data_IF_439123122210
#
_entry.id   IF_439123122210
#
_cell.length_a   1.000
_cell.length_b   1.000
_cell.length_c   1.000
_cell.angle_alpha   90.00
_cell.angle_beta   90.00
_cell.angle_gamma   90.00
#
_symmetry.space_group_name_H-M   'P 1'
#
loop_
_entity.id
_entity.type
_entity.pdbx_description
1 polymer ?
#
# COMPACT_ATOMS: atom_id res chain seq x y z
N UNK A 1 -28.34 -17.77 -12.51
CA UNK A 1 -28.84 -17.96 -11.55
C UNK A 1 -28.23 -18.40 -10.39
N UNK A 2 -27.51 -19.42 -10.50
CA UNK A 2 -26.20 -19.75 -9.49
C UNK A 2 -24.53 -18.39 -10.62
N UNK A 3 -24.60 -18.50 -11.87
CA UNK A 3 -23.71 -17.62 -11.91
C UNK A 3 -23.29 -15.85 -11.29
N UNK A 4 -24.62 -15.68 -10.81
CA UNK A 4 -24.39 -14.64 -10.06
C UNK A 4 -24.09 -14.37 -8.33
N UNK A 5 -24.92 -15.78 -8.14
CA UNK A 5 -24.29 -15.90 -6.86
C UNK A 5 -22.65 -16.24 -6.59
N UNK A 6 -22.22 -17.34 -7.68
CA UNK A 6 -20.80 -17.19 -8.14
C UNK A 6 -20.02 -15.90 -7.96
N UNK A 7 -20.57 -14.93 -8.67
CA UNK A 7 -20.29 -14.08 -8.92
C UNK A 7 -19.40 -12.92 -8.13
N UNK A 8 -20.83 -13.11 -7.01
CA UNK A 8 -20.43 -11.93 -5.90
C UNK A 8 -19.92 -12.89 -4.75
N UNK A 9 -19.86 -14.07 -4.69
CA UNK A 9 -18.48 -14.98 -3.46
C UNK A 9 -17.21 -14.71 -3.59
N UNK A 10 -17.05 -14.56 -5.76
CA UNK A 10 -15.72 -14.32 -6.17
C UNK A 10 -15.29 -12.85 -5.87
N UNK A 11 -16.07 -12.11 -5.64
CA UNK A 11 -15.84 -10.75 -5.50
C UNK A 11 -15.52 -10.56 -4.08
N UNK A 12 -16.08 -10.90 -3.42
CA UNK A 12 -15.91 -10.71 -2.07
C UNK A 12 -14.55 -11.32 -1.40
N UNK A 13 -14.42 -12.30 -2.16
CA UNK A 13 -13.07 -13.01 -1.42
C UNK A 13 -11.73 -12.48 -1.99
N UNK A 14 -12.06 -12.09 -3.75
CA UNK A 14 -10.84 -11.05 -4.21
C UNK A 14 -10.41 -9.68 -3.42
N UNK A 15 -12.14 -8.95 -2.69
CA UNK A 15 -12.00 -7.90 -1.71
C UNK A 15 -11.02 -8.49 -0.80
N UNK A 16 -10.88 -9.72 0.28
CA UNK A 16 -10.59 -10.42 0.93
C UNK A 16 -9.09 -10.55 1.14
N UNK A 17 -8.31 -11.18 0.21
CA UNK A 17 -7.31 -11.31 -0.74
C UNK A 17 -6.48 -10.10 -1.39
N UNK A 18 -7.17 -9.28 -1.68
CA UNK A 18 -6.73 -8.11 -2.24
C UNK A 18 -5.09 -7.34 -2.08
N UNK A 19 -4.77 -6.86 -2.26
CA UNK A 19 -3.34 -6.12 -2.17
C UNK A 19 -3.52 -5.35 -0.73
N UNK A 20 -4.12 -4.49 -0.91
CA UNK A 20 -4.87 -3.52 0.68
C UNK A 20 -5.70 -4.58 1.25
N UNK A 21 -6.19 -4.73 2.34
CA UNK A 21 -7.20 -5.88 3.22
C UNK A 21 -8.24 -5.36 3.41
N UNK A 22 -9.54 -5.38 2.99
CA UNK A 22 -10.59 -5.01 2.81
C UNK A 22 -10.96 -4.02 4.35
N UNK A 23 -10.61 -5.43 5.21
CA UNK A 23 -11.10 -4.81 6.81
C UNK A 23 -10.00 -3.94 7.25
N UNK A 24 -8.78 -3.07 6.48
CA UNK A 24 -8.12 -2.09 6.53
C UNK A 24 -9.05 -0.94 6.66
N UNK A 25 -9.16 -1.15 4.92
CA UNK A 25 -9.95 -0.18 4.29
C UNK A 25 -11.10 0.25 5.17
N UNK A 26 -12.10 -0.23 5.60
CA UNK A 26 -12.99 -0.33 6.29
C UNK A 26 -12.65 0.61 7.74
N UNK A 27 -11.57 0.16 8.58
CA UNK A 27 -11.17 1.27 9.71
C UNK A 27 -10.58 2.01 9.49
N UNK A 28 -10.09 2.37 8.15
CA UNK A 28 -9.74 3.74 7.81
C UNK A 28 -11.09 4.51 7.71
N UNK A 29 -11.76 4.04 6.82
CA UNK A 29 -13.11 4.74 6.56
C UNK A 29 -13.67 5.43 7.95
N UNK A 30 -13.42 3.92 9.20
CA UNK A 30 -14.56 4.89 10.48
C UNK A 30 -14.07 6.38 11.08
N UNK A 31 -12.80 6.00 10.93
CA UNK A 31 -11.62 7.02 11.77
C UNK A 31 -11.83 8.56 11.67
N UNK A 32 -12.10 9.25 12.46
CA UNK A 32 -12.42 10.42 12.36
C UNK A 32 -11.64 11.39 13.21
N UNK A 33 -9.90 11.51 12.68
CA UNK A 33 -8.87 12.46 13.17
C UNK A 33 -9.19 13.59 12.63
N UNK A 34 -8.92 14.55 13.50
CA UNK A 34 -9.04 16.07 13.28
C UNK A 34 -7.45 16.68 13.03
N UNK A 35 -6.45 15.83 12.81
CA UNK A 35 -5.37 16.20 12.19
C UNK A 35 -5.15 16.02 11.26
N UNK A 36 -5.08 14.44 10.14
CA UNK A 36 -5.17 14.76 8.96
C UNK A 36 -6.71 14.38 8.15
N UNK A 37 -6.68 14.49 7.28
CA UNK A 37 -7.66 13.37 6.25
C UNK A 37 -6.57 12.66 5.56
N UNK A 38 -7.83 11.21 5.86
CA UNK A 38 -7.19 10.22 5.51
C UNK A 38 -8.26 9.92 3.73
N UNK A 39 -8.48 10.28 2.69
CA UNK A 39 -9.40 10.65 1.60
C UNK A 39 -8.36 10.19 0.66
N UNK A 40 -7.34 10.50 0.54
CA UNK A 40 -6.45 10.75 -0.13
C UNK A 40 -5.83 8.65 0.14
N UNK A 41 -5.33 8.53 1.50
CA UNK A 41 -4.93 7.56 1.67
C UNK A 41 -5.83 5.83 1.22
N UNK A 42 -7.16 6.72 1.60
CA UNK A 42 -8.23 5.71 1.63
C UNK A 42 -8.21 5.02 0.00
N UNK A 43 -8.08 6.42 -0.75
CA UNK A 43 -7.91 5.95 -2.37
C UNK A 43 -6.64 5.47 -2.80
N UNK A 44 -5.62 5.79 -2.82
CA UNK A 44 -4.90 4.92 -2.85
C UNK A 44 -4.68 3.57 -2.12
N UNK A 45 -5.31 2.94 -1.14
CA UNK A 45 -5.56 1.59 -1.09
C UNK A 45 -6.35 0.86 -2.14
N UNK A 46 -7.44 2.02 -2.48
CA UNK A 46 -8.58 1.08 -3.55
C UNK A 46 -8.11 0.85 -4.78
N UNK A 47 -6.91 2.04 -5.39
CA UNK A 47 -6.62 1.73 -6.57
C UNK A 47 -5.49 0.29 -6.47
N UNK A 48 -4.67 0.78 -5.59
CA UNK A 48 -3.74 -0.33 -5.23
C UNK A 48 -4.85 -1.86 -5.69
N UNK A 49 -5.76 -2.10 -4.51
CA UNK A 49 -5.84 -3.34 -4.90
C UNK A 49 -6.82 -3.30 -6.58
N UNK A 50 -7.52 -2.38 -7.13
CA UNK A 50 -7.92 -2.40 -9.05
C UNK A 50 -6.65 -2.46 -9.70
N UNK A 51 -5.35 -2.22 -9.20
CA UNK A 51 -4.39 -2.64 -10.10
C UNK A 51 -4.23 -3.73 -10.24
N UNK A 52 -4.17 -4.47 -8.28
CA UNK A 52 -3.60 -5.54 -8.50
C UNK A 52 -4.44 -7.08 -8.87
N UNK A 53 -5.48 -6.80 -8.98
CA UNK A 53 -6.46 -7.44 -9.61
C UNK A 53 -6.65 -7.55 -11.42
N UNK A 54 -5.88 -6.28 -11.80
CA UNK A 54 -6.02 -6.17 -13.41
C UNK A 54 -4.65 -6.20 -13.69
N UNK A 55 -3.50 -6.92 -12.82
CA UNK A 55 -2.07 -7.30 -13.18
C UNK A 55 -1.72 -5.70 -14.10
N UNK A 56 -1.79 -4.76 -13.50
CA UNK A 56 -1.51 -3.70 -13.56
C UNK A 56 -0.04 -3.30 -12.85
N UNK A 57 0.73 -3.75 -13.10
CA UNK A 57 2.12 -3.74 -12.31
C UNK A 57 2.97 -2.87 -12.17
N UNK A 58 2.86 -1.72 -13.23
CA UNK A 58 3.29 -0.87 -13.38
C UNK A 58 2.51 0.42 -12.41
N UNK A 59 1.45 0.47 -12.57
CA UNK A 59 0.36 0.84 -11.90
C UNK A 59 0.85 0.97 -10.67
N UNK A 60 0.90 -0.28 -9.65
CA UNK A 60 1.14 -1.16 -8.62
C UNK A 60 2.29 -0.55 -7.89
N UNK A 61 3.28 -0.56 -8.75
CA UNK A 61 4.32 -0.09 -8.17
C UNK A 61 4.64 1.69 -7.94
N UNK A 62 3.87 2.36 -9.12
CA UNK A 62 3.72 3.58 -8.27
C UNK A 62 3.21 4.09 -7.18
N UNK A 63 1.84 3.30 -7.33
CA UNK A 63 0.54 3.88 -6.11
C UNK A 63 1.03 3.80 -4.98
N UNK A 64 2.00 1.86 -4.51
CA UNK A 64 2.63 1.87 -3.77
C UNK A 64 4.11 2.69 -3.09
N UNK A 65 4.68 3.63 -4.48
CA UNK A 65 5.49 4.59 -4.06
C UNK A 65 4.79 6.04 -3.27
N UNK A 66 3.64 5.97 -3.84
CA UNK A 66 3.18 7.63 -3.34
C UNK A 66 2.66 7.39 -2.26
N UNK A 67 2.15 5.99 -1.90
CA UNK A 67 1.29 5.49 -0.48
C UNK A 67 2.81 5.96 0.43
N UNK A 68 3.59 5.31 0.15
CA UNK A 68 5.13 5.50 1.57
C UNK A 68 5.07 7.12 1.20
N UNK A 69 5.14 8.09 0.23
CA UNK A 69 5.38 9.37 0.46
C UNK A 69 4.34 9.92 0.83
N UNK A 70 3.15 9.38 0.94
CA UNK A 70 1.72 10.23 1.57
C UNK A 70 1.86 9.93 3.17
N UNK A 71 2.26 9.07 3.63
CA UNK A 71 1.91 8.59 5.03
C UNK A 71 2.51 9.25 6.21
N UNK A 72 3.99 9.76 5.93
CA UNK A 72 4.95 10.00 6.77
C UNK A 72 4.14 10.72 7.92
N UNK A 73 3.96 11.87 7.76
CA UNK A 73 2.91 13.15 8.66
C UNK A 73 2.22 12.47 9.78
N UNK A 74 2.32 11.32 9.48
CA UNK A 74 0.93 10.25 10.54
C UNK A 74 2.01 10.19 11.49
N UNK A 75 3.18 9.85 11.09
CA UNK A 75 4.48 9.45 12.30
C UNK A 75 4.53 10.22 12.52
N UNK A 76 4.42 11.93 12.30
CA UNK A 76 5.60 12.99 12.99
C UNK A 76 6.52 12.82 11.99
N UNK A 77 6.67 12.48 10.91
CA UNK A 77 8.32 12.00 10.16
C UNK A 77 7.96 13.10 8.59
N UNK A 78 9.37 13.20 8.43
CA UNK A 78 9.00 14.43 7.26
C UNK A 78 9.76 13.51 5.82
N UNK A 79 10.15 11.99 5.98
CA UNK A 79 10.51 11.23 4.93
C UNK A 79 9.42 9.50 5.49
N UNK A 80 9.33 8.58 4.59
CA UNK A 80 9.37 7.23 5.14
C UNK A 80 10.90 6.73 5.14
N UNK A 81 11.74 7.25 5.00
CA UNK A 81 12.96 6.91 4.93
C UNK A 81 13.23 7.05 6.97
N UNK A 82 12.80 8.20 7.20
CA UNK A 82 12.77 8.38 8.72
C UNK A 82 11.71 7.98 9.72
N UNK A 83 10.80 6.95 8.62
CA UNK A 83 9.31 5.85 9.60
C UNK A 83 10.63 5.49 9.40
N UNK A 84 11.09 4.78 9.12
CA UNK A 84 11.67 3.19 8.62
C UNK A 84 12.71 3.11 9.58
N UNK A 85 13.75 4.28 9.77
CA UNK A 85 15.04 4.30 10.31
C UNK A 85 14.29 4.93 12.51
N UNK A 86 13.51 5.56 12.78
CA UNK A 86 12.95 5.87 13.96
C UNK A 86 11.78 5.86 14.54
N UNK A 87 11.09 4.89 13.76
CA UNK A 87 9.68 5.16 14.72
C UNK A 87 9.56 3.12 15.04
N UNK A 88 8.97 3.37 16.17
CA UNK A 88 8.80 2.27 16.84
C UNK A 88 9.86 1.07 17.40
N UNK A 89 8.99 -0.12 16.98
CA UNK A 89 10.23 -0.92 17.98
C UNK A 89 11.28 -1.85 16.54
N UNK A 90 12.12 -2.44 17.02
CA UNK A 90 13.12 -2.89 15.65
C UNK A 90 11.99 -3.80 14.81
N UNK A 91 11.02 -4.80 15.54
CA UNK A 91 10.18 -5.77 14.08
C UNK A 91 9.79 -4.43 13.50
N UNK A 92 9.05 -3.44 13.50
CA UNK A 92 8.29 -2.71 12.65
C UNK A 92 9.42 -1.89 11.93
N UNK A 93 10.61 -1.45 12.04
CA UNK A 93 11.40 -0.63 11.29
C UNK A 93 12.17 -1.78 10.26
N UNK A 94 11.98 -3.14 10.50
CA UNK A 94 12.89 -3.61 10.19
C UNK A 94 11.70 -3.78 8.53
N UNK A 95 10.45 -4.34 9.23
CA UNK A 95 9.39 -4.27 8.03
C UNK A 95 9.32 -2.95 7.43
N UNK A 96 9.37 -1.74 7.32
CA UNK A 96 9.31 -0.38 7.30
C UNK A 96 10.42 -0.19 6.07
N UNK A 97 11.56 -0.69 6.93
CA UNK A 97 13.03 -0.54 5.81
C UNK A 97 12.86 -1.41 4.40
N UNK A 98 12.42 -2.63 5.03
CA UNK A 98 11.90 -3.61 3.69
C UNK A 98 11.39 -2.81 2.44
N UNK A 99 9.86 -2.47 2.80
CA UNK A 99 9.05 -1.46 1.89
C UNK A 99 9.98 -0.49 1.36
N UNK A 100 10.91 0.81 2.20
CA UNK A 100 11.72 1.51 1.44
C UNK A 100 12.92 0.96 0.95
N UNK A 101 13.64 0.10 0.89
CA UNK A 101 14.52 -0.26 0.27
C UNK A 101 14.13 -1.68 -0.98
N UNK A 102 12.67 -1.83 -0.73
CA UNK A 102 12.69 -3.05 -1.73
C UNK A 102 11.52 -2.41 -2.63
N UNK A 103 10.22 -2.01 -1.75
CA UNK A 103 9.61 -1.70 -3.06
C UNK A 103 9.83 0.04 -3.64
N UNK A 104 10.07 1.03 -2.99
CA UNK A 104 10.81 2.13 -3.36
C UNK A 104 11.58 2.20 -4.81
N UNK A 105 12.83 0.75 -4.71
CA UNK A 105 13.94 1.06 -5.62
C UNK A 105 13.30 0.14 -6.75
N UNK A 106 12.23 -0.94 -6.56
CA UNK A 106 11.52 -1.31 -7.55
C UNK A 106 10.46 0.07 -8.12
N UNK A 107 9.80 0.73 -7.88
CA UNK A 107 9.37 1.89 -7.99
C UNK A 107 10.07 2.96 -9.52
N UNK A 108 11.55 3.45 -8.23
CA UNK A 108 11.67 4.25 -9.37
C UNK A 108 13.15 3.61 -10.26
N UNK A 109 12.99 2.03 -10.30
CA UNK A 109 13.73 2.10 -11.30
C UNK A 109 13.15 1.86 -12.59
N UNK A 110 11.31 1.90 -12.24
CA UNK A 110 10.80 2.32 -13.19
C UNK A 110 10.33 3.12 -13.68
N UNK A 111 10.22 4.39 -12.91
CA UNK A 111 9.34 5.51 -12.95
C UNK A 111 10.74 6.39 -13.82
N UNK A 112 11.86 6.36 -13.51
CA UNK A 112 12.94 7.19 -14.34
C UNK A 112 13.36 6.79 -15.51
N UNK A 113 13.32 5.71 -15.74
CA UNK A 113 13.73 4.81 -16.91
C UNK A 113 13.21 5.26 -18.31
N UNK A 114 14.15 6.23 -18.94
CA UNK A 114 13.84 6.30 -20.37
C UNK A 114 13.86 5.41 -21.40
N UNK A 115 13.31 5.23 -22.32
CA UNK A 115 13.02 3.98 -23.25
C UNK A 115 14.39 3.24 -23.84
N UNK A 116 14.23 1.90 -23.74
CA UNK A 116 15.65 1.09 -24.52
C UNK A 116 15.23 0.23 -25.47
N UNK A 117 16.15 -0.21 -26.23
CA UNK A 117 16.08 -1.36 -26.84
C UNK A 117 15.08 -2.40 -26.85
N UNK A 118 15.11 -2.90 -25.72
CA UNK A 118 14.88 -3.83 -24.55
C UNK A 118 14.17 -3.98 -23.53
N UNK A 119 12.46 -3.75 -23.11
CA UNK A 119 12.51 -3.22 -21.92
C UNK A 119 11.79 -4.70 -21.12
N UNK A 120 12.59 -4.37 -20.01
CA UNK A 120 11.69 -5.13 -18.79
C UNK A 120 10.82 -4.71 -18.09
N UNK A 121 9.77 -5.49 -17.77
CA UNK A 121 8.42 -5.10 -17.17
C UNK A 121 8.08 -5.70 -15.60
N UNK A 122 7.96 -4.96 -14.49
CA UNK A 122 8.20 -5.64 -13.17
C UNK A 122 6.47 -6.73 -13.24
N UNK A 123 7.04 -7.96 -12.58
CA UNK A 123 6.12 -8.57 -12.14
C UNK A 123 4.90 -8.86 -10.95
N UNK A 124 3.92 -9.14 -11.03
CA UNK A 124 3.32 -9.23 -9.99
C UNK A 124 3.99 -9.70 -8.76
N UNK A 125 4.93 -10.70 -9.14
CA UNK A 125 5.63 -11.41 -7.37
C UNK A 125 6.87 -10.53 -6.94
N UNK A 126 7.49 -9.52 -7.94
CA UNK A 126 8.29 -8.78 -7.67
C UNK A 126 8.02 -7.20 -6.69
N UNK A 127 6.86 -6.77 -6.99
CA UNK A 127 6.12 -5.64 -6.68
C UNK A 127 4.57 -6.18 -5.47
N UNK A 128 5.07 -7.54 -4.91
CA UNK A 128 3.76 -7.81 -3.92
C UNK A 128 4.61 -7.55 -2.50
N UNK A 129 4.43 -6.47 -2.21
CA UNK A 129 4.83 -6.00 -0.87
C UNK A 129 3.03 -5.92 0.17
N UNK A 130 2.37 -6.52 -0.27
CA UNK A 130 0.71 -6.59 0.55
C UNK A 130 0.96 -6.72 2.06
N UNK A 131 1.76 -7.71 2.46
CA UNK A 131 1.87 -8.20 4.22
C UNK A 131 2.36 -6.83 5.15
N UNK A 132 3.84 -6.29 3.90
CA UNK A 132 4.55 -5.13 4.50
C UNK A 132 3.72 -3.84 4.69
N UNK A 133 2.86 -3.81 3.76
CA UNK A 133 1.51 -2.41 3.62
C UNK A 133 0.52 -2.93 4.46
N UNK A 134 0.37 -4.35 5.38
CA UNK A 134 -0.40 -4.71 5.79
C UNK A 134 -0.46 -3.77 7.47
N UNK A 135 1.08 -4.27 7.64
CA UNK A 135 1.68 -4.07 8.94
C UNK A 135 2.03 -2.38 9.33
N UNK A 136 1.95 -1.84 7.66
CA UNK A 136 2.07 -0.24 7.66
C UNK A 136 0.19 0.37 8.31
N UNK A 137 -0.19 -0.43 7.11
CA UNK A 137 -2.04 0.40 7.93
C UNK A 137 -2.09 0.08 9.17
N UNK A 138 -1.93 -0.88 9.47
CA UNK A 138 -2.20 -1.29 11.21
C UNK A 138 -1.70 -0.35 11.90
N UNK A 139 -0.97 -0.15 11.80
CA UNK A 139 -0.16 1.09 13.08
C UNK A 139 -0.46 2.43 12.39
N UNK A 140 -0.79 2.60 11.14
CA UNK A 140 -1.33 4.17 11.06
C UNK A 140 -2.92 3.82 11.91
N UNK A 141 -3.33 3.15 11.84
CA UNK A 141 -4.74 2.86 12.29
C UNK A 141 -4.59 3.32 14.28
N UNK A 142 -3.66 2.66 14.72
CA UNK A 142 -3.57 2.32 15.66
C UNK A 142 -3.14 4.24 16.51
N UNK A 143 -2.45 4.33 15.82
CA UNK A 143 -2.19 6.06 16.24
C UNK A 143 -2.86 6.96 15.83
N UNK A 144 -4.04 6.64 14.61
CA UNK A 144 -5.06 8.01 15.13
C UNK A 144 -6.10 7.47 15.51
N UNK A 145 -6.87 6.15 15.83
CA UNK A 145 -7.52 5.35 16.85
C UNK A 145 -7.12 6.61 18.47
N UNK A 146 -6.01 6.39 19.01
CA UNK A 146 -6.11 7.09 20.02
C UNK A 146 -6.01 8.46 20.79
N UNK A 147 -6.19 9.28 19.29
CA UNK A 147 -6.11 10.53 18.93
C UNK A 147 -7.50 10.91 19.60
#
# INVERSE_FOLDING_TARGET
MSAQSSQSSTASLAEAFGYVSATRIQELKTIKSKRVDLTKLIRLCEELNIAHANDLNLATAMLLRATLDHVPPIFSKASFKEVASGYGRKSFKDTMQHLENGARKIADSHLHGQIREKEVLPTSLQINFSQCLDVLLAEVIAILQIE
#
